data_IF_843325781466
#
_entry.id   IF_843325781466
#
_cell.length_a   1.000
_cell.length_b   1.000
_cell.length_c   1.000
_cell.angle_alpha   90.00
_cell.angle_beta   90.00
_cell.angle_gamma   90.00
#
_symmetry.space_group_name_H-M   'P 1'
#
loop_
_entity.id
_entity.type
_entity.pdbx_description
1 polymer ?
#
# COMPACT_ATOMS: atom_id res chain seq x y z
N UNK A 1 -35.47 33.04 -8.29
CA UNK A 1 -33.95 33.50 -7.60
C UNK A 1 -33.50 33.23 -7.33
N UNK A 2 -32.16 33.35 -8.18
CA UNK A 2 -30.79 32.93 -8.51
C UNK A 2 -30.22 32.73 -6.85
N UNK A 3 -29.64 31.98 -6.15
CA UNK A 3 -28.94 31.31 -5.54
C UNK A 3 -27.50 31.06 -5.85
N UNK A 4 -26.67 31.94 -6.31
CA UNK A 4 -25.17 31.75 -6.34
C UNK A 4 -24.55 30.42 -6.46
N UNK A 5 -24.12 30.11 -7.79
CA UNK A 5 -22.79 29.38 -7.81
C UNK A 5 -21.67 30.47 -7.40
N UNK A 6 -20.97 29.50 -6.38
CA UNK A 6 -19.86 30.50 -5.44
C UNK A 6 -18.62 29.68 -6.34
N UNK A 7 -17.98 29.99 -7.52
CA UNK A 7 -16.45 29.50 -7.88
C UNK A 7 -15.57 28.86 -6.96
N UNK A 8 -15.43 30.18 -6.44
CA UNK A 8 -14.39 30.06 -4.86
C UNK A 8 -14.69 28.71 -4.08
N UNK A 9 -15.38 27.77 -3.95
CA UNK A 9 -15.75 26.45 -3.30
C UNK A 9 -15.79 25.60 -4.11
N UNK A 10 -15.81 25.54 -5.18
CA UNK A 10 -15.17 23.98 -5.80
C UNK A 10 -13.84 23.72 -5.26
N UNK A 11 -13.80 23.19 -4.67
CA UNK A 11 -12.73 22.17 -4.24
C UNK A 11 -12.02 21.38 -5.56
N UNK A 12 -10.75 21.29 -5.93
CA UNK A 12 -10.17 20.95 -7.33
C UNK A 12 -10.72 19.82 -7.83
N UNK A 13 -11.06 19.98 -9.33
CA UNK A 13 -11.57 19.14 -10.25
C UNK A 13 -11.29 17.91 -10.06
N UNK A 14 -11.34 16.46 -9.36
CA UNK A 14 -11.10 15.66 -9.54
C UNK A 14 -10.13 15.04 -10.73
N UNK A 15 -10.43 15.43 -11.67
CA UNK A 15 -9.14 15.87 -12.94
C UNK A 15 -7.57 16.52 -12.21
N UNK A 16 -7.61 17.09 -11.92
CA UNK A 16 -6.43 18.31 -11.03
C UNK A 16 -6.20 17.31 -9.78
N UNK A 17 -5.99 16.33 -9.37
CA UNK A 17 -5.30 15.87 -8.40
C UNK A 17 -4.24 14.97 -8.78
N UNK A 18 -3.12 15.29 -8.56
CA UNK A 18 -2.04 14.54 -9.33
C UNK A 18 -2.38 12.80 -8.51
N UNK A 19 -2.54 12.11 -9.87
CA UNK A 19 -2.26 10.42 -9.74
C UNK A 19 -0.86 10.34 -9.98
N UNK A 20 -0.77 8.93 -8.99
CA UNK A 20 1.11 8.19 -8.97
C UNK A 20 1.71 8.61 -10.60
N UNK A 21 0.69 8.40 -11.58
CA UNK A 21 1.14 8.56 -13.10
C UNK A 21 0.98 10.16 -13.85
N UNK A 22 0.67 10.82 -13.07
CA UNK A 22 0.82 11.80 -13.76
C UNK A 22 2.05 13.04 -12.90
N UNK A 23 1.41 12.58 -11.67
CA UNK A 23 2.73 13.37 -10.25
C UNK A 23 4.08 13.54 -11.24
N UNK A 24 4.97 14.82 -11.21
CA UNK A 24 6.24 14.36 -11.14
C UNK A 24 7.08 13.37 -10.26
N UNK A 25 8.26 12.61 -10.88
CA UNK A 25 8.72 11.80 -10.13
C UNK A 25 9.37 11.98 -8.57
N UNK A 26 10.04 12.84 -9.14
CA UNK A 26 10.61 13.55 -7.68
C UNK A 26 9.62 13.50 -6.94
N UNK A 27 8.32 14.34 -7.01
CA UNK A 27 6.84 14.94 -5.80
C UNK A 27 6.79 13.57 -5.62
N UNK A 28 6.16 12.47 -6.69
CA UNK A 28 6.11 11.08 -6.60
C UNK A 28 6.83 9.82 -5.01
N UNK A 29 7.93 10.03 -5.34
CA UNK A 29 8.74 9.47 -4.42
C UNK A 29 9.21 10.40 -3.21
N UNK A 30 8.66 11.53 -2.74
CA UNK A 30 8.82 12.41 -1.92
C UNK A 30 7.22 12.17 -0.92
N UNK A 31 6.57 12.47 -1.80
CA UNK A 31 4.92 11.85 -1.32
C UNK A 31 4.92 10.49 -0.74
N UNK A 32 5.38 9.29 -1.19
CA UNK A 32 5.68 7.99 -0.59
C UNK A 32 6.38 8.00 0.41
N UNK A 33 7.66 8.63 0.54
CA UNK A 33 8.65 8.87 1.57
C UNK A 33 8.28 9.05 2.42
N UNK A 34 7.17 10.18 2.89
CA UNK A 34 6.59 10.92 3.67
C UNK A 34 5.29 9.73 4.57
N UNK A 35 4.34 9.47 3.31
CA UNK A 35 3.62 8.48 4.09
C UNK A 35 4.30 6.98 4.55
N UNK A 36 5.75 6.60 4.38
CA UNK A 36 5.90 5.14 4.94
C UNK A 36 6.63 5.49 5.94
N UNK A 37 7.03 6.99 6.05
CA UNK A 37 7.66 7.22 7.46
C UNK A 37 6.24 7.54 8.51
N UNK A 38 5.02 7.66 8.08
CA UNK A 38 4.08 8.00 8.77
C UNK A 38 3.89 6.41 9.25
N UNK A 39 3.58 5.41 8.13
CA UNK A 39 3.01 4.04 7.96
C UNK A 39 4.12 3.34 9.22
N UNK A 40 5.75 3.74 9.33
CA UNK A 40 6.33 2.60 9.74
C UNK A 40 7.58 4.10 10.54
N UNK A 41 8.69 4.12 9.75
CA UNK A 41 9.98 5.13 10.17
C UNK A 41 10.41 5.31 9.11
N UNK A 42 11.15 6.41 9.31
CA UNK A 42 12.71 7.31 8.57
C UNK A 42 13.19 5.97 7.67
N UNK A 43 13.57 5.31 8.42
CA UNK A 43 14.68 3.93 7.98
C UNK A 43 13.52 3.19 6.95
N UNK A 44 12.22 2.78 7.35
CA UNK A 44 11.57 2.28 6.18
C UNK A 44 11.22 3.07 4.63
N UNK A 45 10.91 4.27 5.28
CA UNK A 45 11.13 4.85 3.50
C UNK A 45 11.89 5.22 3.29
N UNK A 46 13.30 5.10 4.00
CA UNK A 46 14.83 5.26 3.33
C UNK A 46 14.95 4.15 2.37
N UNK A 47 14.37 2.55 2.97
CA UNK A 47 14.75 1.76 2.42
C UNK A 47 13.91 1.92 0.95
N UNK A 48 12.73 1.95 0.61
CA UNK A 48 11.97 2.72 -0.79
C UNK A 48 13.11 3.62 -1.42
N UNK A 49 13.58 4.78 -1.01
CA UNK A 49 13.97 5.56 -1.49
C UNK A 49 15.47 5.51 -2.58
N UNK A 50 15.92 4.29 -1.53
CA UNK A 50 17.15 3.49 -1.89
C UNK A 50 17.17 2.71 -3.17
N UNK A 51 16.03 2.03 -2.87
CA UNK A 51 15.59 1.17 -4.08
C UNK A 51 15.11 1.36 -5.44
N UNK A 52 14.27 2.78 -5.08
CA UNK A 52 13.70 3.60 -6.29
C UNK A 52 14.78 4.28 -7.29
N UNK A 53 16.02 4.82 -5.92
CA UNK A 53 17.57 5.49 -6.70
C UNK A 53 18.08 4.44 -7.41
N UNK A 54 18.29 3.66 -6.99
CA UNK A 54 19.08 2.01 -7.79
C UNK A 54 19.03 2.04 -9.08
N UNK A 55 17.19 1.54 -9.37
CA UNK A 55 16.54 1.74 -10.30
C UNK A 55 16.65 2.95 -11.22
N UNK A 56 16.35 3.92 -10.69
CA UNK A 56 16.86 5.23 -11.49
C UNK A 56 18.04 5.54 -12.29
N UNK A 57 19.27 5.17 -11.60
CA UNK A 57 20.69 5.00 -11.93
C UNK A 57 21.11 4.32 -12.98
N UNK A 58 20.49 3.58 -12.63
CA UNK A 58 20.27 1.89 -14.29
C UNK A 58 19.23 2.66 -15.27
N UNK A 59 18.31 2.75 -15.24
CA UNK A 59 17.15 3.14 -16.49
C UNK A 59 17.75 4.34 -16.75
N UNK A 60 18.40 5.46 -16.32
CA UNK A 60 18.85 7.06 -16.59
C UNK A 60 20.22 6.49 -17.93
N UNK A 61 21.10 5.56 -17.89
CA UNK A 61 21.67 5.27 -19.37
C UNK A 61 20.63 5.31 -20.68
N UNK A 62 19.67 5.25 -20.27
CA UNK A 62 18.85 4.89 -21.63
C UNK A 62 17.96 6.12 -21.94
N UNK A 63 17.85 7.19 -21.37
CA UNK A 63 16.95 8.58 -21.28
C UNK A 63 15.61 8.37 -20.70
N UNK A 64 15.54 7.37 -19.56
CA UNK A 64 13.96 6.81 -19.97
C UNK A 64 13.56 7.19 -18.24
N UNK A 65 12.44 7.26 -17.37
CA UNK A 65 12.46 7.03 -16.39
C UNK A 65 10.64 6.42 -16.33
N UNK A 66 10.31 5.52 -17.19
CA UNK A 66 9.56 4.42 -17.05
C UNK A 66 9.29 3.50 -16.37
N UNK A 67 10.23 2.32 -16.12
CA UNK A 67 10.50 1.93 -15.16
C UNK A 67 10.69 1.85 -13.69
N UNK A 68 11.14 3.04 -13.92
CA UNK A 68 11.79 3.99 -12.15
C UNK A 68 10.52 4.41 -11.92
N UNK A 69 9.69 4.89 -12.67
CA UNK A 69 8.29 5.57 -12.26
C UNK A 69 7.45 3.92 -11.98
N UNK A 70 7.02 3.16 -12.60
CA UNK A 70 6.57 1.51 -12.36
C UNK A 70 6.92 1.39 -10.95
N UNK A 71 8.40 1.06 -10.41
CA UNK A 71 8.96 0.77 -9.56
C UNK A 71 8.22 1.67 -8.30
N UNK A 72 8.42 2.87 -8.46
CA UNK A 72 8.20 3.74 -7.03
C UNK A 72 6.51 3.54 -6.74
N UNK A 73 5.90 3.40 -7.85
CA UNK A 73 4.54 3.22 -7.77
C UNK A 73 4.07 1.05 -6.84
N UNK A 74 4.98 0.34 -7.48
CA UNK A 74 4.22 -0.20 -6.88
C UNK A 74 5.20 -1.07 -6.05
N UNK A 75 6.54 -0.57 -5.81
CA UNK A 75 7.03 -0.92 -3.86
C UNK A 75 6.47 -0.52 -3.07
N UNK A 76 6.01 1.36 -3.26
CA UNK A 76 5.20 1.83 -2.39
C UNK A 76 3.67 0.86 -2.34
N UNK A 77 3.18 0.46 -2.95
CA UNK A 77 2.28 -0.67 -2.73
C UNK A 77 2.16 -1.48 -2.00
N UNK A 78 2.90 -2.57 -2.36
CA UNK A 78 3.82 -3.31 -1.94
C UNK A 78 4.57 -3.02 -0.25
N UNK A 79 4.84 -2.08 0.22
CA UNK A 79 5.60 -1.85 1.37
C UNK A 79 4.35 -0.92 2.39
N UNK A 80 3.52 -0.43 1.81
CA UNK A 80 2.83 -0.29 2.51
C UNK A 80 1.00 -0.64 2.50
N UNK A 81 1.17 -1.64 3.41
CA UNK A 81 0.16 -3.14 3.18
C UNK A 81 -0.75 -2.20 4.08
N UNK A 82 -2.41 -2.46 4.08
CA UNK A 82 -2.92 -2.57 5.19
C UNK A 82 -3.71 -3.07 6.20
N UNK A 83 -2.45 -3.00 7.20
CA UNK A 83 -2.37 -3.65 8.63
C UNK A 83 -3.09 -2.91 9.49
N UNK A 84 -3.34 -3.84 11.02
CA UNK A 84 -4.04 -3.39 11.71
C UNK A 84 -3.11 -2.40 12.44
N UNK A 85 -1.94 -1.95 12.32
CA UNK A 85 -1.87 -0.52 13.00
C UNK A 85 -1.74 0.49 11.56
N UNK A 86 -1.71 0.05 10.18
CA UNK A 86 -2.34 1.15 9.21
C UNK A 86 -3.74 1.48 9.62
N UNK A 87 -4.52 0.84 9.79
CA UNK A 87 -6.01 1.08 9.64
C UNK A 87 -6.10 1.69 11.42
N UNK A 88 -5.41 1.43 12.38
CA UNK A 88 -5.61 1.83 13.50
C UNK A 88 -5.44 3.83 13.08
N UNK A 89 -3.88 3.63 12.59
CA UNK A 89 -3.26 5.16 12.25
C UNK A 89 -4.53 5.92 11.45
N UNK A 90 -5.17 5.29 10.30
CA UNK A 90 -6.31 6.21 9.75
C UNK A 90 -7.21 6.40 10.47
N UNK A 91 -7.93 6.01 11.47
CA UNK A 91 -8.93 6.13 12.10
C UNK A 91 -8.31 7.40 13.03
N UNK A 92 -7.33 7.42 13.53
CA UNK A 92 -7.15 7.75 14.93
C UNK A 92 -6.06 9.68 14.39
N UNK A 93 -5.87 9.50 12.94
CA UNK A 93 -5.15 10.50 12.44
C UNK A 93 -6.28 11.84 11.90
N UNK A 94 -7.47 11.75 12.64
CA UNK A 94 -7.94 13.47 12.94
C UNK A 94 -8.92 13.49 11.87
N UNK A 95 -9.02 12.65 10.50
CA UNK A 95 -9.41 12.91 9.05
C UNK A 95 -11.09 12.47 9.94
N UNK A 96 -11.06 11.32 10.22
CA UNK A 96 -12.00 10.28 10.71
C UNK A 96 -13.04 11.26 11.85
N UNK A 97 -12.72 12.26 12.72
CA UNK A 97 -13.30 12.65 13.56
C UNK A 97 -14.15 14.10 12.58
N UNK A 98 -13.09 14.35 12.06
CA UNK A 98 -13.71 15.91 11.26
C UNK A 98 -14.78 15.64 10.55
N UNK A 99 -14.47 13.82 9.82
CA UNK A 99 -15.82 13.84 9.07
C UNK A 99 -16.93 13.04 9.77
N UNK A 100 -16.75 12.76 10.63
CA UNK A 100 -17.83 12.29 12.11
C UNK A 100 -18.34 13.33 12.53
N UNK A 101 -17.75 13.99 12.69
CA UNK A 101 -18.34 15.86 13.74
C UNK A 101 -19.58 16.13 12.10
N UNK A 102 -18.84 16.33 11.21
CA UNK A 102 -19.65 16.98 9.79
C UNK A 102 -21.43 16.35 9.39
N UNK A 103 -20.86 14.97 9.65
CA UNK A 103 -22.24 14.01 9.22
C UNK A 103 -23.20 13.42 10.48
N UNK A 104 -22.15 12.96 11.40
CA UNK A 104 -23.27 12.73 12.59
C UNK A 104 -23.60 13.42 13.78
N UNK A 105 -25.20 14.21 14.04
CA UNK A 105 -24.99 14.86 14.86
C UNK A 105 -25.79 13.74 16.41
N UNK A 106 -25.24 13.23 16.66
CA UNK A 106 -25.28 11.94 17.87
C UNK A 106 -25.29 10.64 17.53
N UNK A 107 -25.47 10.14 18.89
CA UNK A 107 -25.26 8.52 18.77
C UNK A 107 -23.72 7.92 19.24
N UNK A 108 -23.85 6.91 19.77
CA UNK A 108 -22.69 5.83 19.95
C UNK A 108 -22.14 5.31 18.93
N UNK A 109 -21.28 5.77 18.18
CA UNK A 109 -20.05 5.20 16.93
C UNK A 109 -20.10 3.59 17.55
N UNK A 110 -20.24 2.78 16.91
CA UNK A 110 -19.76 1.48 16.40
C UNK A 110 -19.14 1.36 15.39
N UNK A 111 -17.66 0.59 15.54
CA UNK A 111 -16.61 -0.10 14.43
C UNK A 111 -17.01 -1.23 14.79
N UNK A 112 -16.79 -1.94 12.89
CA UNK A 112 -17.02 -3.23 13.19
C UNK A 112 -15.52 -3.40 12.52
N UNK A 113 -14.89 -4.89 13.18
CA UNK A 113 -13.73 -5.23 13.06
C UNK A 113 -13.97 -6.55 13.04
N UNK A 114 -12.93 -7.17 12.38
CA UNK A 114 -12.38 -9.14 12.04
C UNK A 114 -11.23 -9.17 12.72
N UNK A 115 -10.58 -8.46 14.71
CA UNK A 115 -9.80 -8.78 14.45
C UNK A 115 -8.96 -10.18 14.49
N UNK A 116 -7.57 -10.54 13.97
CA UNK A 116 -7.67 -12.18 13.81
C UNK A 116 -7.56 -12.66 14.73
N UNK A 117 -7.24 -12.38 16.05
CA UNK A 117 -6.95 -13.24 17.23
C UNK A 117 -8.15 -13.49 18.59
N UNK A 118 -9.58 -12.38 18.00
CA UNK A 118 -10.49 -12.84 19.31
C UNK A 118 -11.34 -12.76 18.13
N UNK A 119 -11.77 -12.69 16.67
CA UNK A 119 -12.72 -12.71 16.15
C UNK A 119 -13.06 -13.86 16.01
N UNK A 120 -14.49 -14.79 16.58
CA UNK A 120 -15.11 -15.84 16.45
C UNK A 120 -15.02 -16.33 14.69
N UNK A 121 -14.51 -17.42 14.43
CA UNK A 121 -14.77 -18.02 13.09
C UNK A 121 -16.19 -18.66 12.27
N UNK A 122 -16.47 -18.52 11.26
CA UNK A 122 -17.61 -19.04 10.47
C UNK A 122 -17.30 -20.47 10.43
N UNK A 123 -18.30 -21.05 9.62
CA UNK A 123 -18.64 -22.26 9.32
C UNK A 123 -17.20 -23.00 8.25
N UNK A 124 -17.07 -21.83 7.40
CA UNK A 124 -15.61 -21.93 6.31
C UNK A 124 -14.39 -21.45 7.35
N UNK A 125 -14.24 -20.75 8.71
CA UNK A 125 -12.91 -20.58 9.03
C UNK A 125 -12.48 -18.92 8.67
N UNK A 126 -13.92 -18.36 8.51
CA UNK A 126 -13.08 -16.56 8.41
C UNK A 126 -13.71 -16.19 9.15
N UNK A 127 -12.75 -14.98 10.06
CA UNK A 127 -13.37 -14.08 10.91
C UNK A 127 -14.61 -13.48 10.76
N UNK A 128 -15.27 -13.35 11.54
CA UNK A 128 -16.53 -13.03 12.09
C UNK A 128 -15.78 -11.38 12.35
N UNK A 129 -17.54 -10.03 12.23
CA UNK A 129 -17.02 -9.15 11.94
C UNK A 129 -17.69 -8.87 13.66
N UNK A 130 -16.69 -8.37 14.51
CA UNK A 130 -17.75 -8.19 15.82
C UNK A 130 -17.32 -6.61 15.95
N UNK A 131 -18.48 -5.62 16.86
CA UNK A 131 -18.85 -4.61 16.85
C UNK A 131 -18.00 -4.30 17.96
N UNK A 132 -17.20 -3.12 18.42
CA UNK A 132 -16.18 -2.19 18.99
C UNK A 132 -17.23 -0.74 19.25
N UNK A 133 -17.53 -0.71 20.61
CA UNK A 133 -17.79 0.79 20.73
C UNK A 133 -17.13 1.67 20.94
N UNK A 134 -17.38 3.02 21.00
CA UNK A 134 -16.77 4.30 21.03
C UNK A 134 -15.40 4.31 21.67
N UNK A 135 -14.94 3.34 23.03
CA UNK A 135 -13.66 3.18 23.15
C UNK A 135 -12.98 2.66 22.31
N UNK A 136 -12.91 1.80 21.41
CA UNK A 136 -11.96 1.69 20.22
C UNK A 136 -11.69 3.26 19.24
N UNK A 137 -12.26 4.18 19.21
CA UNK A 137 -12.28 5.23 18.33
C UNK A 137 -11.11 6.17 19.38
N UNK A 138 -11.28 6.20 20.49
CA UNK A 138 -10.88 7.34 21.83
C UNK A 138 -9.81 6.39 22.69
N UNK A 139 -9.66 5.42 22.11
CA UNK A 139 -8.25 5.00 22.82
C UNK A 139 -8.23 3.80 22.30
N UNK A 140 -8.32 2.97 21.74
CA UNK A 140 -8.16 1.71 21.36
C UNK A 140 -7.18 1.91 19.91
N UNK A 141 -7.69 2.27 18.97
CA UNK A 141 -6.79 3.14 17.97
C UNK A 141 -5.70 3.76 17.54
N UNK A 142 -5.56 5.26 18.66
CA UNK A 142 -4.65 5.92 19.05
C UNK A 142 -3.47 5.02 19.71
N UNK A 143 -3.71 4.03 20.65
CA UNK A 143 -2.82 3.63 21.60
C UNK A 143 -2.43 2.30 20.25
N UNK A 144 -3.06 1.85 19.77
CA UNK A 144 -2.27 0.77 18.46
C UNK A 144 -1.97 1.24 17.50
N UNK A 145 -2.30 3.11 17.31
CA UNK A 145 -1.18 3.79 16.17
C UNK A 145 0.32 3.82 16.84
N UNK A 146 0.12 3.94 18.03
CA UNK A 146 1.40 4.31 18.38
C UNK A 146 2.50 3.05 18.41
N UNK A 147 2.08 1.79 19.03
CA UNK A 147 2.57 0.41 18.57
C UNK A 147 2.96 0.41 17.42
N UNK A 148 2.88 0.91 16.11
CA UNK A 148 3.48 0.49 14.80
C UNK A 148 4.71 0.35 14.71
N UNK A 149 5.79 0.91 15.58
CA UNK A 149 7.21 -0.04 15.49
C UNK A 149 7.17 -1.12 15.80
N UNK A 150 6.20 -2.03 16.76
CA UNK A 150 6.06 -3.36 16.73
C UNK A 150 5.54 -4.22 15.52
N UNK A 151 5.72 -3.82 14.09
CA UNK A 151 5.27 -4.24 13.01
C UNK A 151 6.65 -5.03 12.32
N UNK A 152 6.42 -6.04 12.41
CA UNK A 152 7.41 -7.11 11.61
C UNK A 152 8.42 -7.83 12.58
N UNK A 153 8.25 -7.06 14.11
CA UNK A 153 9.15 -8.07 15.44
C UNK A 153 8.44 -9.10 15.72
N UNK A 154 9.29 -9.58 16.98
CA UNK A 154 8.98 -10.95 17.46
C UNK A 154 7.40 -10.79 18.47
N UNK A 155 7.40 -9.52 18.66
CA UNK A 155 6.07 -8.93 19.26
C UNK A 155 5.00 -8.48 18.85
N UNK A 156 4.86 -8.33 17.52
CA UNK A 156 3.60 -8.20 16.31
C UNK A 156 2.83 -9.45 16.64
N UNK A 157 1.60 -8.98 17.29
CA UNK A 157 0.71 -9.90 17.81
C UNK A 157 -0.06 -10.20 16.26
N UNK A 158 -0.37 -9.25 15.83
CA UNK A 158 -1.15 -9.30 14.30
C UNK A 158 -0.10 -10.05 13.18
N UNK A 159 1.27 -10.26 13.43
CA UNK A 159 2.25 -10.28 12.38
C UNK A 159 2.15 -11.60 11.98
N UNK A 160 2.11 -12.39 12.64
CA UNK A 160 2.00 -14.02 12.60
C UNK A 160 1.07 -14.83 11.82
N UNK A 161 -0.21 -14.15 11.09
CA UNK A 161 -0.95 -14.46 10.63
C UNK A 161 -0.45 -14.72 8.88
N UNK A 162 -0.89 -15.91 8.34
CA UNK A 162 -0.46 -16.43 7.29
C UNK A 162 -0.55 -14.88 5.83
N UNK A 163 -1.63 -14.15 5.97
CA UNK A 163 -1.84 -13.19 5.20
C UNK A 163 -0.46 -12.00 4.97
N UNK A 164 -0.09 -11.93 6.74
CA UNK A 164 0.95 -11.00 7.05
C UNK A 164 2.40 -11.36 6.53
N UNK A 165 2.78 -13.01 6.26
CA UNK A 165 3.79 -13.47 6.03
C UNK A 165 3.80 -13.25 4.52
N UNK A 166 2.55 -13.59 3.71
CA UNK A 166 2.69 -13.47 2.63
C UNK A 166 2.61 -11.98 1.91
N UNK A 167 2.13 -11.23 2.63
CA UNK A 167 1.95 -9.53 2.41
C UNK A 167 4.07 -9.30 2.29
N UNK A 168 4.37 -9.91 3.70
CA UNK A 168 6.20 -9.47 3.68
C UNK A 168 6.97 -10.38 2.95
N UNK A 169 6.13 -11.85 2.23
CA UNK A 169 6.99 -12.26 0.97
C UNK A 169 6.69 -11.75 -0.11
N UNK A 170 5.93 -10.58 -0.28
CA UNK A 170 5.91 -10.28 -1.80
C UNK A 170 6.80 -9.02 -1.35
N UNK A 171 7.06 -8.69 -0.49
CA UNK A 171 7.53 -7.37 -0.75
C UNK A 171 9.15 -8.12 -0.77
N UNK A 172 9.66 -9.40 -0.23
CA UNK A 172 10.63 -9.92 -0.63
C UNK A 172 10.85 -10.43 -2.21
N UNK A 173 9.88 -11.15 -2.53
CA UNK A 173 9.79 -11.04 -3.83
C UNK A 173 10.11 -10.42 -4.57
N UNK A 174 9.76 -9.30 -4.74
CA UNK A 174 9.41 -8.26 -5.53
C UNK A 174 10.99 -7.60 -5.43
N UNK A 175 11.53 -7.13 -4.48
CA UNK A 175 13.34 -6.97 -4.19
C UNK A 175 13.86 -7.62 -5.01
N UNK A 176 13.88 -9.22 -4.68
CA UNK A 176 14.41 -10.00 -5.61
C UNK A 176 14.40 -9.92 -7.42
N UNK A 177 13.02 -9.96 -7.63
CA UNK A 177 12.72 -9.74 -8.53
C UNK A 177 13.28 -7.95 -9.64
N UNK A 178 13.52 -7.19 -8.54
CA UNK A 178 14.33 -5.81 -9.23
C UNK A 178 15.66 -6.34 -9.10
N UNK A 179 16.32 -7.12 -8.44
CA UNK A 179 18.09 -6.98 -8.50
C UNK A 179 18.25 -8.18 -9.56
N UNK A 180 16.84 -8.99 -10.34
CA UNK A 180 17.30 -9.86 -11.29
C UNK A 180 17.13 -9.28 -12.22
N UNK A 181 16.35 -7.52 -12.77
CA UNK A 181 15.78 -6.77 -13.53
C UNK A 181 17.14 -6.06 -14.12
N UNK A 182 16.97 -5.58 -12.88
CA UNK A 182 18.97 -4.50 -12.65
C UNK A 182 20.30 -5.08 -13.48
N UNK A 183 20.36 -6.75 -13.18
CA UNK A 183 21.55 -7.45 -13.34
C UNK A 183 21.23 -8.06 -15.16
N UNK A 184 19.78 -7.80 -16.23
CA UNK A 184 19.92 -7.59 -17.15
C UNK A 184 19.42 -6.69 -17.97
N UNK A 185 19.09 -5.38 -17.53
CA UNK A 185 18.55 -4.38 -18.01
C UNK A 185 19.04 -4.15 -19.63
N UNK A 186 18.39 -4.07 -20.34
CA UNK A 186 18.74 -3.30 -21.79
C UNK A 186 17.46 -2.72 -22.19
N UNK A 187 17.93 -2.05 -23.42
CA UNK A 187 17.32 -0.52 -23.96
C UNK A 187 15.93 -1.44 -24.67
N UNK A 188 16.25 -2.92 -25.56
CA UNK A 188 15.16 -3.72 -25.87
C UNK A 188 14.40 -4.50 -24.87
N UNK A 189 14.95 -4.58 -23.56
CA UNK A 189 13.99 -5.27 -22.73
C UNK A 189 13.32 -4.58 -21.74
N UNK A 190 13.55 -3.40 -22.15
CA UNK A 190 12.52 -2.22 -21.42
C UNK A 190 11.42 -2.05 -21.47
N UNK A 191 10.21 -2.47 -22.14
CA UNK A 191 9.08 -2.72 -22.23
C UNK A 191 8.45 -4.00 -21.14
N UNK A 192 9.67 -5.01 -21.49
CA UNK A 192 9.22 -6.42 -20.53
C UNK A 192 9.27 -6.19 -18.95
N UNK A 193 10.81 -4.95 -19.02
CA UNK A 193 10.89 -5.13 -17.55
C UNK A 193 9.93 -4.33 -16.14
N UNK A 194 9.44 -3.19 -17.25
CA UNK A 194 8.26 -2.71 -16.93
C UNK A 194 7.06 -3.29 -16.56
N UNK A 195 6.65 -4.32 -17.49
CA UNK A 195 5.41 -5.31 -17.28
C UNK A 195 5.71 -5.96 -16.04
N UNK A 196 6.94 -6.68 -16.00
CA UNK A 196 7.42 -7.31 -14.36
C UNK A 196 7.44 -6.44 -13.44
N UNK A 197 7.51 -5.33 -13.74
CA UNK A 197 7.16 -4.12 -12.42
C UNK A 197 6.22 -4.09 -12.20
N UNK A 198 5.40 -4.12 -13.01
CA UNK A 198 3.85 -3.89 -12.70
C UNK A 198 3.01 -5.14 -12.34
N UNK A 199 3.26 -6.16 -12.02
CA UNK A 199 2.70 -7.24 -11.79
C UNK A 199 2.11 -7.01 -10.17
N UNK A 200 2.56 -6.20 -9.06
CA UNK A 200 1.66 -5.41 -7.73
C UNK A 200 0.33 -5.20 -8.23
N UNK A 201 0.35 -4.24 -9.48
CA UNK A 201 -0.87 -3.63 -9.67
C UNK A 201 -2.17 -5.18 -9.53
N UNK A 202 -1.97 -5.95 -9.85
CA UNK A 202 -2.92 -7.24 -10.17
C UNK A 202 -3.61 -7.54 -9.14
N UNK A 203 -2.51 -7.64 -7.99
CA UNK A 203 -2.91 -8.00 -6.16
C UNK A 203 -3.93 -7.30 -6.21
N UNK A 204 -4.88 -7.70 -5.99
CA UNK A 204 -6.32 -6.89 -5.03
C UNK A 204 -6.97 -7.55 -4.21
N UNK A 205 -7.71 -7.22 -3.44
CA UNK A 205 -8.81 -7.59 -2.16
C UNK A 205 -8.32 -7.57 -1.24
N UNK A 206 -9.12 -8.39 -0.28
CA UNK A 206 -8.74 -8.69 1.09
C UNK A 206 -9.08 -10.21 1.37
N UNK A 207 -8.15 -10.51 2.60
CA UNK A 207 -8.50 -12.43 2.32
C UNK A 207 -8.32 -13.64 1.21
N UNK A 208 -9.23 -13.81 1.09
CA UNK A 208 -9.24 -15.24 0.02
C UNK A 208 -9.64 -14.33 -1.40
N UNK A 209 -10.04 -13.67 -1.74
CA UNK A 209 -9.94 -12.60 -2.73
C UNK A 209 -8.03 -11.94 -2.64
N UNK A 210 -7.84 -11.84 -1.98
CA UNK A 210 -6.31 -11.44 -2.40
C UNK A 210 -5.39 -12.60 -2.57
N UNK A 211 -5.81 -13.80 -1.61
CA UNK A 211 -5.17 -14.64 -2.38
C UNK A 211 -4.90 -15.71 -3.91
N UNK A 212 -5.97 -15.38 -4.00
CA UNK A 212 -6.56 -15.77 -5.52
C UNK A 212 -5.73 -14.85 -6.08
N UNK A 213 -5.61 -13.71 -5.92
CA UNK A 213 -5.47 -12.24 -6.59
C UNK A 213 -3.98 -12.81 -7.01
N UNK A 214 -3.20 -13.38 -6.09
CA UNK A 214 -1.15 -13.51 -5.73
C UNK A 214 -1.28 -14.80 -6.81
N UNK A 215 -2.28 -15.79 -6.69
CA UNK A 215 -2.14 -16.91 -6.99
C UNK A 215 -1.95 -16.60 -8.76
N UNK A 216 -2.47 -15.56 -9.14
CA UNK A 216 -2.68 -15.39 -10.91
C UNK A 216 -1.65 -14.00 -11.10
N UNK A 217 -1.80 -13.10 -10.28
CA UNK A 217 -0.25 -12.62 -10.65
C UNK A 217 1.28 -13.39 -10.38
N UNK A 218 1.24 -13.94 -9.71
CA UNK A 218 2.69 -15.08 -9.33
C UNK A 218 2.49 -16.20 -10.84
N UNK A 219 1.57 -16.54 -11.54
CA UNK A 219 1.62 -17.48 -12.51
C UNK A 219 1.93 -16.31 -13.74
N UNK A 220 1.29 -15.02 -13.63
CA UNK A 220 1.56 -13.59 -14.76
C UNK A 220 3.22 -13.75 -14.33
N UNK A 221 3.72 -13.35 -13.72
CA UNK A 221 5.27 -13.09 -13.03
C UNK A 221 6.46 -14.18 -14.20
N UNK A 222 5.64 -15.54 -13.68
CA UNK A 222 6.59 -16.59 -13.80
C UNK A 222 6.50 -16.25 -15.55
N UNK A 223 5.39 -16.15 -16.54
CA UNK A 223 5.19 -16.18 -17.85
C UNK A 223 6.26 -14.92 -18.16
N UNK A 224 5.98 -13.86 -17.65
CA UNK A 224 7.15 -12.94 -18.00
C UNK A 224 8.30 -13.18 -17.53
N UNK A 225 8.78 -13.69 -16.66
CA UNK A 225 10.56 -14.44 -16.71
C UNK A 225 10.92 -15.29 -17.43
N UNK A 226 9.94 -15.96 -18.09
CA UNK A 226 10.18 -17.36 -18.63
C UNK A 226 10.64 -16.17 -20.37
N UNK A 227 9.57 -15.28 -20.91
CA UNK A 227 9.97 -14.06 -21.83
C UNK A 227 11.35 -13.55 -21.77
N UNK A 228 12.06 -13.25 -20.10
CA UNK A 228 12.52 -12.64 -20.02
C UNK A 228 14.22 -13.33 -19.83
N UNK A 229 14.25 -14.15 -19.92
CA UNK A 229 15.35 -15.34 -20.12
C UNK A 229 15.79 -15.45 -21.98
N UNK A 230 14.37 -15.02 -22.55
CA UNK A 230 14.61 -15.76 -24.20
C UNK A 230 14.75 -14.63 -24.96
N UNK A 231 14.67 -13.26 -24.14
CA UNK A 231 15.20 -11.74 -25.11
C UNK A 231 16.41 -11.33 -25.13
#
# INVERSE_FOLDING_TARGET
RRVADNPAERGKAEADVPTPETMPLAELTAHRARELTAYQNAAYAQRYLDRVDQVAKAEAIFGSEVLTRSVAVNLYKLMAYKDEYEVARLYSDGRFETEKTGTFKGGKAKVWLAPPIIAPKDSEGRPKKIAFGGWMLDYGFPVLAKLKGLRGTALDLFGHSEERRMERGLIADYQASLDRLLAGLAAEKMPLAVQIAQIPQQIRGYGHIKDASVTKAKAQEAALWGQWGGA
#
